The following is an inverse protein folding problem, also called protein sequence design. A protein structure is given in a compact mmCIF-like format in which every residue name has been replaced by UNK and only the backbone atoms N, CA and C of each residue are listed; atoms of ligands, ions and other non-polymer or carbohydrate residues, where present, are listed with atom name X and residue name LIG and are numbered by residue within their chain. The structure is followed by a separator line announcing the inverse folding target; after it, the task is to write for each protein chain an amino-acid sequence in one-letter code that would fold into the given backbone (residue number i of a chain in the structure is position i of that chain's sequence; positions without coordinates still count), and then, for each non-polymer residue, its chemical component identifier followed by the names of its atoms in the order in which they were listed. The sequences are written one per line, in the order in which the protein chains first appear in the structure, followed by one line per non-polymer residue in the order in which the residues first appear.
data_IF_876946814353
#
_entry.id   IF_876946814353
#
_cell.length_a   1.000
_cell.length_b   1.000
_cell.length_c   1.000
_cell.angle_alpha   90.00
_cell.angle_beta   90.00
_cell.angle_gamma   90.00
#
_symmetry.space_group_name_H-M   'P 1'
#
loop_
_entity.id
_entity.type
_entity.pdbx_description
1 polymer ?
#
# COMPACT_ATOMS: atom_id res chain seq x y z
N UNK A 1 9.52 -27.36 14.55
CA UNK A 1 8.73 -26.27 13.97
C UNK A 1 9.67 -25.03 14.02
N UNK A 2 10.08 -24.14 14.64
CA UNK A 2 11.12 -23.25 14.07
C UNK A 2 12.65 -23.46 14.00
N UNK A 3 12.93 -24.09 14.52
CA UNK A 3 14.65 -25.63 14.48
C UNK A 3 14.86 -25.90 13.15
N UNK A 4 14.06 -26.53 12.03
CA UNK A 4 13.87 -26.94 11.01
C UNK A 4 14.93 -26.57 9.90
N UNK A 5 16.03 -26.75 8.82
CA UNK A 5 17.07 -25.97 8.58
C UNK A 5 16.33 -25.04 7.48
N UNK A 6 15.01 -25.80 6.54
CA UNK A 6 14.61 -25.13 5.34
C UNK A 6 13.25 -23.67 5.94
N UNK A 7 12.99 -24.15 7.18
CA UNK A 7 12.61 -23.14 8.21
C UNK A 7 13.34 -21.67 8.24
N UNK A 8 14.27 -22.17 8.60
CA UNK A 8 15.48 -21.15 8.96
C UNK A 8 15.98 -20.09 7.82
N UNK A 9 16.19 -21.03 6.68
CA UNK A 9 16.58 -20.48 5.64
C UNK A 9 16.30 -19.64 4.54
N UNK A 10 14.45 -20.30 4.58
CA UNK A 10 13.01 -19.21 4.50
C UNK A 10 13.02 -18.12 5.10
N UNK A 11 13.04 -18.02 6.53
CA UNK A 11 13.34 -17.24 7.66
C UNK A 11 14.19 -16.22 7.53
N UNK A 12 15.40 -16.57 6.75
CA UNK A 12 16.54 -15.46 6.68
C UNK A 12 16.55 -14.98 5.40
N UNK A 13 16.30 -15.34 4.11
CA UNK A 13 15.55 -14.81 2.52
C UNK A 13 14.27 -13.83 2.88
N UNK A 14 13.50 -14.35 3.67
CA UNK A 14 12.67 -13.07 4.01
C UNK A 14 13.12 -11.80 4.90
N UNK A 15 13.48 -12.08 5.85
CA UNK A 15 14.55 -10.75 6.59
C UNK A 15 15.29 -10.35 5.66
N UNK A 16 16.09 -10.67 5.10
CA UNK A 16 17.24 -10.09 3.71
C UNK A 16 15.90 -9.15 2.94
N UNK A 17 14.97 -9.52 2.36
CA UNK A 17 13.94 -8.73 1.51
C UNK A 17 13.45 -7.71 2.25
N UNK A 18 13.15 -8.03 3.82
CA UNK A 18 12.44 -6.91 4.42
C UNK A 18 13.36 -5.84 4.81
N UNK A 19 14.63 -6.02 4.98
CA UNK A 19 15.52 -5.23 5.09
C UNK A 19 15.98 -4.25 3.82
N UNK A 20 15.83 -4.46 2.44
CA UNK A 20 15.24 -4.23 1.20
C UNK A 20 14.81 -2.93 1.08
N UNK A 21 13.90 -2.76 1.99
CA UNK A 21 12.22 -1.83 2.18
C UNK A 21 12.78 -0.80 2.40
N UNK A 22 12.83 0.17 1.38
CA UNK A 22 12.67 1.90 1.91
C UNK A 22 12.39 2.20 2.58
N UNK A 23 10.63 2.03 2.27
CA UNK A 23 9.49 2.40 2.95
C UNK A 23 8.83 1.76 3.68
N UNK A 24 9.28 1.29 5.24
CA UNK A 24 8.67 0.56 5.78
C UNK A 24 7.25 1.19 6.83
N UNK A 25 6.53 0.20 6.21
CA UNK A 25 5.26 0.57 6.83
C UNK A 25 5.28 0.56 8.75
N UNK A 26 4.23 1.21 9.68
CA UNK A 26 4.28 1.19 10.52
C UNK A 26 3.52 0.26 11.30
N UNK A 27 3.17 -0.82 10.68
CA UNK A 27 2.09 -2.10 10.64
C UNK A 27 2.71 -3.47 11.33
N UNK A 28 2.08 -4.14 12.44
CA UNK A 28 2.44 -5.20 12.45
C UNK A 28 2.42 -6.88 11.11
N UNK A 29 2.48 -8.06 11.36
CA UNK A 29 2.30 -9.17 10.93
C UNK A 29 0.58 -9.19 10.62
N UNK A 30 0.30 -8.70 9.67
CA UNK A 30 -1.71 -8.88 9.48
C UNK A 30 -2.25 -7.59 10.03
N UNK A 31 -1.23 -6.83 9.95
CA UNK A 31 -1.75 -5.25 10.39
C UNK A 31 -2.74 -4.91 8.88
N UNK A 32 -2.52 -4.86 7.95
CA UNK A 32 -3.37 -4.47 6.58
C UNK A 32 -4.71 -4.88 6.66
N UNK A 33 -4.87 -6.28 7.41
CA UNK A 33 -6.39 -6.56 7.25
C UNK A 33 -7.47 -6.17 8.25
N UNK A 34 -6.64 -5.98 9.66
CA UNK A 34 -7.40 -5.42 10.54
C UNK A 34 -7.15 -3.69 10.31
N UNK A 35 -6.65 -2.84 9.74
CA UNK A 35 -6.79 -1.61 9.04
C UNK A 35 -7.70 -1.39 8.51
N UNK A 36 -7.60 -1.91 6.87
CA UNK A 36 -8.38 -1.77 5.46
C UNK A 36 -10.26 -1.45 6.33
N UNK A 37 -10.24 -2.20 6.90
CA UNK A 37 -12.20 -2.03 7.28
C UNK A 37 -11.89 -0.56 8.40
N UNK A 38 -11.37 -0.65 9.15
CA UNK A 38 -11.22 0.81 9.56
C UNK A 38 -11.17 2.27 8.69
N UNK A 39 -10.46 2.16 7.53
CA UNK A 39 -10.14 2.99 6.69
C UNK A 39 -11.15 3.37 5.90
N UNK A 40 -11.58 1.75 5.73
CA UNK A 40 -13.27 1.97 4.84
C UNK A 40 -14.27 2.82 5.56
N UNK A 41 -14.14 2.09 6.64
CA UNK A 41 -15.60 2.72 7.54
C UNK A 41 -15.28 4.59 7.61
N UNK A 42 -13.98 4.91 8.15
CA UNK A 42 -13.72 6.65 8.33
C UNK A 42 -13.51 7.53 6.42
N UNK A 43 -13.74 6.82 5.21
CA UNK A 43 -13.64 7.18 4.06
C UNK A 43 -15.64 6.82 4.31
N UNK A 44 -16.06 6.11 4.06
CA UNK A 44 -17.31 6.21 4.22
C UNK A 44 -18.04 7.72 5.07
N UNK A 45 -17.44 7.53 6.18
CA UNK A 45 -17.76 8.78 7.09
C UNK A 45 -17.94 10.17 5.97
N UNK A 46 -16.06 9.94 5.41
CA UNK A 46 -15.88 11.37 4.64
C UNK A 46 -16.73 11.37 3.03
N UNK A 47 -17.46 10.19 3.27
CA UNK A 47 -18.52 10.02 1.62
C UNK A 47 -19.62 11.25 2.15
N UNK A 48 -20.44 10.80 3.44
CA UNK A 48 -21.41 11.22 4.06
C UNK A 48 -20.91 12.83 4.22
N UNK A 49 -20.26 12.83 4.65
CA UNK A 49 -20.02 14.59 4.85
C UNK A 49 -19.73 15.45 3.59
N UNK A 50 -19.86 14.89 2.07
CA UNK A 50 -19.08 15.22 1.06
C UNK A 50 -17.58 15.64 1.29
N UNK A 51 -16.68 15.27 1.85
CA UNK A 51 -15.26 15.23 1.85
C UNK A 51 -14.81 14.03 1.05
N UNK A 52 -13.29 14.68 0.23
CA UNK A 52 -12.60 13.58 -0.91
C UNK A 52 -12.05 12.45 0.08
N UNK A 53 -12.61 11.29 -0.81
CA UNK A 53 -11.95 9.55 -0.40
C UNK A 53 -10.54 9.62 -1.19
N UNK A 54 -9.61 8.79 -0.48
CA UNK A 54 -8.59 8.62 -0.92
C UNK A 54 -8.26 8.03 -1.73
N UNK A 55 -9.17 7.08 -1.58
CA UNK A 55 -9.41 5.62 -2.54
C UNK A 55 -10.07 5.46 -3.64
N UNK A 56 -10.01 7.16 -4.03
CA UNK A 56 -11.12 7.34 -5.13
C UNK A 56 -9.93 7.84 -5.95
N UNK A 57 -9.16 9.05 -5.47
CA UNK A 57 -8.07 9.88 -6.00
C UNK A 57 -7.23 8.60 -6.88
N UNK A 58 -6.52 7.89 -5.85
CA UNK A 58 -5.50 7.23 -5.76
C UNK A 58 -5.37 5.10 -5.97
N UNK A 59 -7.09 5.14 -6.28
CA UNK A 59 -7.25 3.60 -5.98
C UNK A 59 -7.05 2.57 -4.27
N UNK A 60 -7.80 2.17 -3.78
CA UNK A 60 -7.88 1.45 -2.59
C UNK A 60 -6.83 0.78 -2.32
N UNK A 61 -5.66 0.30 -3.01
CA UNK A 61 -4.25 -0.02 -2.55
C UNK A 61 -3.49 0.86 -2.15
N UNK A 62 -3.43 1.65 -3.05
CA UNK A 62 -2.51 2.77 -3.33
C UNK A 62 -3.01 3.86 -2.13
N UNK A 63 -4.33 3.99 -1.78
CA UNK A 63 -4.62 4.39 -0.49
C UNK A 63 -4.14 3.83 0.89
N UNK A 64 -4.20 2.63 1.02
CA UNK A 64 -3.95 1.57 1.87
C UNK A 64 -2.51 1.84 2.26
N UNK A 65 -1.49 1.51 1.19
CA UNK A 65 -0.56 1.71 1.23
C UNK A 65 -0.01 3.26 2.00
N UNK A 66 -0.59 4.01 1.16
CA UNK A 66 -0.20 5.72 1.69
C UNK A 66 -0.61 5.42 3.69
N UNK A 67 -1.88 4.83 3.83
CA UNK A 67 -2.59 4.95 5.42
C UNK A 67 -1.44 4.26 5.97
N UNK A 68 -1.03 2.87 5.54
CA UNK A 68 -0.32 2.10 6.35
C UNK A 68 1.12 2.71 6.87
N UNK A 69 1.50 3.93 6.00
CA UNK A 69 3.06 4.80 6.88
C UNK A 69 2.36 5.99 7.98
N UNK A 70 1.40 5.71 8.19
CA UNK A 70 0.62 7.02 9.49
C UNK A 70 0.55 8.09 9.00
N UNK A 71 0.16 8.29 7.73
CA UNK A 71 0.42 10.31 7.68
C UNK A 71 -0.22 11.14 8.50
N UNK A 72 0.45 12.33 8.91
CA UNK A 72 -0.68 13.18 9.91
C UNK A 72 -1.25 13.84 9.02
N UNK A 73 -2.48 13.65 8.96
CA UNK A 73 -3.84 14.80 8.62
C UNK A 73 -3.88 15.73 8.90
N UNK A 74 -3.11 17.08 8.08
CA UNK A 74 -3.28 18.82 8.34
C UNK A 74 -3.76 18.95 7.49
N UNK A 75 -4.24 20.59 7.49
CA UNK A 75 -5.22 21.48 6.78
C UNK A 75 -4.73 21.48 5.43
N UNK A 76 -3.52 20.87 4.78
CA UNK A 76 -2.77 21.24 3.53
C UNK A 76 -3.21 20.07 2.98
N UNK A 77 -3.66 18.86 3.36
CA UNK A 77 -3.97 17.12 3.12
C UNK A 77 -2.68 16.60 4.38
N UNK A 78 -1.81 15.33 3.33
CA UNK A 78 -1.32 14.02 4.23
C UNK A 78 -0.25 14.79 4.35
N UNK A 79 0.63 15.06 5.49
CA UNK A 79 2.10 15.31 5.78
C UNK A 79 2.67 13.47 6.38
N UNK A 80 3.90 13.46 6.01
CA UNK A 80 5.22 12.68 5.95
C UNK A 80 6.31 13.28 6.73
N UNK A 81 6.84 12.89 7.49
CA UNK A 81 7.59 13.18 8.44
C UNK A 81 9.39 12.73 7.33
N UNK A 82 9.02 11.21 6.67
CA UNK A 82 10.18 11.42 6.02
C UNK A 82 10.15 12.20 4.61
N UNK A 83 10.88 12.87 3.75
CA UNK A 83 11.03 13.24 2.44
C UNK A 83 10.79 12.17 1.75
N UNK A 84 11.58 11.23 1.48
CA UNK A 84 11.72 10.15 0.56
C UNK A 84 9.99 9.59 0.46
N UNK A 85 9.36 9.52 1.09
CA UNK A 85 7.89 9.01 1.36
C UNK A 85 6.88 10.01 0.71
N UNK A 86 7.06 11.33 1.15
CA UNK A 86 6.51 12.70 0.33
C UNK A 86 6.44 12.72 -1.33
N UNK A 87 7.52 12.28 -1.39
CA UNK A 87 8.09 12.20 -2.86
C UNK A 87 7.03 11.15 -3.63
N UNK A 88 7.36 9.91 -2.82
CA UNK A 88 6.93 8.53 -3.46
C UNK A 88 5.55 8.93 -3.92
N UNK A 89 4.76 9.63 -2.35
CA UNK A 89 3.47 9.29 -2.37
C UNK A 89 3.08 10.41 -3.15
N UNK A 90 3.48 11.72 -3.57
CA UNK A 90 3.40 12.81 -4.85
C UNK A 90 3.11 11.81 -5.64
N UNK A 91 4.67 11.13 -6.62
CA UNK A 91 4.45 10.73 -7.73
C UNK A 91 3.11 9.40 -7.85
N UNK A 92 2.89 9.18 -6.37
CA UNK A 92 1.50 8.23 -6.81
C UNK A 92 0.42 9.07 -6.96
N UNK A 93 0.23 9.82 -6.43
CA UNK A 93 -0.74 10.52 -6.41
C UNK A 93 -1.05 11.36 -8.27
N UNK A 94 0.19 11.58 -9.13
CA UNK A 94 0.42 12.17 -9.99
C UNK A 94 0.42 11.09 -10.97
N UNK A 95 0.79 10.17 -10.68
CA UNK A 95 0.23 8.60 -11.88
C UNK A 95 -1.05 8.49 -11.99
N UNK A 96 -1.92 8.44 -10.56
CA UNK A 96 -3.08 8.09 -10.35
C UNK A 96 -4.17 9.34 -11.09
N UNK A 97 -3.68 10.25 -11.13
CA UNK A 97 -4.03 11.30 -11.72
C UNK A 97 -4.20 11.26 -13.39
N UNK A 98 -3.25 10.68 -13.93
CA UNK A 98 -2.92 10.44 -15.44
C UNK A 98 -4.25 9.26 -15.66
N UNK A 99 -3.52 8.15 -14.75
CA UNK A 99 -4.45 7.11 -14.78
C UNK A 99 -6.21 7.07 -14.92
N UNK A 100 -6.78 8.28 -13.89
CA UNK A 100 -8.14 8.75 -14.26
C UNK A 100 -8.29 9.40 -15.52
N UNK A 101 -7.63 10.26 -15.84
CA UNK A 101 -7.19 10.72 -17.23
C UNK A 101 -7.72 9.81 -18.75
N UNK A 102 -7.32 8.12 -18.61
CA UNK A 102 -7.79 7.77 -19.23
C UNK A 102 -6.39 7.00 -20.35
N UNK A 103 -4.77 7.88 -19.77
CA UNK A 103 -3.87 7.67 -20.58
C UNK A 103 -3.51 6.67 -20.03
N UNK A 104 -3.32 5.84 -19.09
CA UNK A 104 -2.55 4.48 -18.54
C UNK A 104 -3.93 3.56 -18.44
N UNK A 105 -3.57 2.58 -19.19
CA UNK A 105 -4.47 1.25 -19.28
C UNK A 105 -3.56 0.23 -17.61
N UNK A 106 -4.26 0.37 -16.67
CA UNK A 106 -3.74 -0.47 -15.23
C UNK A 106 -3.46 -1.81 -15.29
N UNK A 107 -2.32 -1.91 -16.21
CA UNK A 107 -1.71 -3.65 -16.16
C UNK A 107 -1.49 -4.39 -14.62
N UNK A 108 -1.81 -5.48 -14.82
CA UNK A 108 -2.42 -5.95 -13.03
C UNK A 108 -0.65 -6.30 -12.34
N UNK A 109 -0.16 -6.37 -13.28
CA UNK A 109 1.41 -6.35 -12.44
C UNK A 109 1.99 -5.19 -12.97
N UNK A 110 1.64 -3.87 -12.95
CA UNK A 110 2.37 -2.69 -13.05
C UNK A 110 1.52 -1.78 -12.34
N UNK A 111 1.16 -2.28 -10.74
CA UNK A 111 0.68 -0.85 -10.47
C UNK A 111 0.98 -0.06 -9.89
N UNK A 112 0.12 1.63 -9.87
CA UNK A 112 0.75 2.49 -9.88
C UNK A 112 1.81 2.53 -8.08
N UNK A 113 1.64 2.18 -7.37
CA UNK A 113 2.67 1.53 -6.56
C UNK A 113 3.84 1.32 -6.58
N UNK A 114 3.95 0.76 -7.49
CA UNK A 114 4.99 -0.20 -7.95
C UNK A 114 6.12 0.46 -9.11
N UNK A 115 5.58 1.09 -9.46
CA UNK A 115 6.43 1.58 -10.98
C UNK A 115 6.75 3.23 -10.17
N UNK A 116 6.47 3.90 -9.23
CA UNK A 116 6.92 5.06 -8.83
C UNK A 116 7.83 4.22 -7.46
N UNK A 117 7.39 3.23 -6.73
CA UNK A 117 8.28 3.17 -5.57
C UNK A 117 9.97 2.91 -6.21
N UNK A 118 10.14 2.10 -7.42
CA UNK A 118 11.25 2.50 -7.93
C UNK A 118 12.01 0.90 -6.92
N UNK A 119 11.34 0.37 -6.39
CA UNK A 119 12.41 -0.80 -5.74
C UNK A 119 11.77 -2.30 -5.79
N UNK A 120 12.11 -3.41 -6.42
CA UNK A 120 11.98 -4.88 -6.86
C UNK A 120 11.61 -5.58 -5.56
N UNK A 121 11.49 -5.51 -4.20
CA UNK A 121 11.65 -5.67 -2.89
C UNK A 121 10.77 -7.66 -2.86
N UNK A 122 9.34 -6.92 -3.30
CA UNK A 122 8.45 -7.80 -3.53
C UNK A 122 7.40 -8.15 -4.97
N UNK A 123 7.10 -9.01 -5.35
CA UNK A 123 6.22 -8.98 -6.61
C UNK A 123 5.36 -7.71 -6.10
N UNK A 124 5.26 -6.73 -7.45
CA UNK A 124 4.30 -5.64 -7.12
C UNK A 124 2.94 -6.02 -6.72
N UNK A 125 2.16 -7.17 -6.62
CA UNK A 125 1.21 -7.66 -6.02
C UNK A 125 0.67 -7.54 -4.80
N UNK A 126 1.97 -7.80 -3.67
CA UNK A 126 1.52 -8.04 -2.47
C UNK A 126 1.66 -6.75 -1.67
N UNK A 127 1.98 -5.67 -2.31
CA UNK A 127 2.01 -4.41 -1.72
C UNK A 127 0.26 -3.92 -1.74
N UNK A 128 0.69 -3.31 -0.05
CA UNK A 128 -1.10 -2.81 0.78
C UNK A 128 -1.90 -4.00 0.72
N UNK A 129 -1.83 -5.02 0.56
CA UNK A 129 -2.97 -6.39 0.78
C UNK A 129 -2.29 -6.99 2.25
N UNK A 130 -2.73 -7.92 3.02
CA UNK A 130 -2.54 -9.03 4.07
C UNK A 130 -2.32 -10.00 3.37
N UNK A 131 -1.09 -10.45 4.45
CA UNK A 131 -0.47 -11.39 3.87
C UNK A 131 -1.41 -12.95 4.63
N UNK A 132 -2.40 -12.33 4.92
CA UNK A 132 -3.40 -13.44 5.08
C UNK A 132 -4.93 -13.95 3.80
N UNK A 133 -4.76 -13.06 2.86
CA UNK A 133 -5.71 -13.18 1.77
C UNK A 133 -5.02 -13.93 1.09
N UNK A 134 -5.88 -14.99 0.55
CA UNK A 134 -5.71 -15.77 -0.54
C UNK A 134 -5.93 -15.17 -2.02
N UNK A 135 -5.36 -15.67 -2.92
CA UNK A 135 -6.04 -15.15 -4.25
C UNK A 135 -6.94 -14.98 -4.86
N UNK A 136 -7.88 -16.20 -4.57
CA UNK A 136 -9.15 -16.73 -4.47
C UNK A 136 -9.93 -15.60 -3.69
N UNK A 137 -10.08 -15.05 -2.44
CA UNK A 137 -10.83 -14.73 -1.78
C UNK A 137 -10.90 -12.86 -2.53
N UNK A 138 -9.95 -12.46 -2.96
CA UNK A 138 -9.88 -11.06 -3.27
C UNK A 138 -10.02 -11.06 -4.64
N UNK A 139 -9.81 -11.67 -5.77
CA UNK A 139 -9.72 -11.75 -7.01
C UNK A 139 -10.79 -12.76 -7.61
N UNK A 140 -11.91 -13.51 -6.94
CA UNK A 140 -12.86 -14.05 -7.40
C UNK A 140 -13.89 -13.24 -8.01
N UNK A 141 -14.37 -13.51 -9.13
CA UNK A 141 -15.78 -12.38 -9.55
C UNK A 141 -16.84 -11.94 -8.58
#
# INVERSE_FOLDING_TARGET
QRRDPAFQAKSEANSQLTKKNKYHHRLGTGGYQRQIPKWRQKEATKKVAGLPMLSKQVGERSANWILARKPKETKSGLSFEDPMLKEATKSILEEAAKTQEGKIKPQMERDIPSDNIGNPEHPSYIRGISSKETWETRFSP
#
